data_IF_329336910452
#
_entry.id   IF_329336910452
#
_cell.length_a   1.000
_cell.length_b   1.000
_cell.length_c   1.000
_cell.angle_alpha   90.00
_cell.angle_beta   90.00
_cell.angle_gamma   90.00
#
_symmetry.space_group_name_H-M   'P 1'
#
loop_
_entity.id
_entity.type
_entity.pdbx_description
1 polymer ?
#
# COMPACT_ATOMS: atom_id res chain seq x y z
N UNK A 1 -8.16 8.39 -4.92
CA UNK A 1 -7.66 6.97 -4.68
C UNK A 1 -8.80 6.20 -4.04
N UNK A 2 -9.32 4.80 -4.54
CA UNK A 2 -10.43 4.45 -3.80
C UNK A 2 -10.21 2.78 -3.83
N UNK A 3 -10.65 1.73 -2.62
CA UNK A 3 -11.11 0.05 -3.36
C UNK A 3 -10.67 -0.41 -5.08
N UNK A 4 -10.04 -1.13 -4.91
CA UNK A 4 -9.95 -1.31 -6.47
C UNK A 4 -8.94 -0.36 -7.38
N UNK A 5 -8.16 0.69 -6.94
CA UNK A 5 -7.46 1.21 -7.50
C UNK A 5 -5.79 0.75 -7.29
N UNK A 6 -5.28 0.59 -8.52
CA UNK A 6 -3.88 0.66 -7.91
C UNK A 6 -2.48 1.17 -8.05
N UNK A 7 -1.89 1.30 -7.02
CA UNK A 7 -1.22 2.50 -6.46
C UNK A 7 0.48 2.12 -6.47
N UNK A 8 1.42 3.28 -6.57
CA UNK A 8 2.95 3.16 -6.03
C UNK A 8 2.93 3.43 -4.53
N UNK A 9 3.64 2.96 -3.70
CA UNK A 9 4.11 3.41 -2.76
C UNK A 9 5.60 4.04 -3.31
N UNK A 10 6.31 5.73 -3.06
CA UNK A 10 7.36 5.93 -3.67
C UNK A 10 8.43 5.59 -2.40
N UNK A 11 8.09 5.92 -1.14
CA UNK A 11 9.46 5.40 -0.17
C UNK A 11 8.95 4.01 0.44
N UNK A 12 8.58 2.99 -0.52
CA UNK A 12 8.96 1.41 -0.63
C UNK A 12 9.64 1.34 -1.79
N UNK A 13 9.85 2.05 -2.82
CA UNK A 13 10.96 2.55 -4.07
C UNK A 13 12.18 3.03 -3.48
N UNK A 14 12.11 3.84 -2.49
CA UNK A 14 13.35 4.49 -1.97
C UNK A 14 14.07 3.38 -0.71
N UNK A 15 13.52 2.16 -0.73
CA UNK A 15 13.97 0.94 0.37
C UNK A 15 14.01 -0.47 -0.64
N UNK A 16 13.72 -0.08 -2.14
CA UNK A 16 14.45 -1.20 -3.02
C UNK A 16 12.85 -1.86 -3.69
N UNK A 17 11.53 -1.48 -3.20
CA UNK A 17 10.61 -2.26 -3.80
C UNK A 17 10.12 -1.38 -4.32
N UNK A 18 10.25 -1.61 -5.76
CA UNK A 18 9.58 -1.10 -7.41
C UNK A 18 8.17 -1.42 -7.64
N UNK A 19 7.60 -2.19 -7.15
CA UNK A 19 6.54 -2.93 -7.30
C UNK A 19 4.92 -1.90 -7.04
N UNK A 20 4.19 -2.53 -7.69
CA UNK A 20 2.73 -1.61 -6.97
C UNK A 20 2.20 -2.81 -6.04
N UNK A 21 0.79 -1.76 -5.78
CA UNK A 21 -0.62 -2.40 -4.52
C UNK A 21 -1.69 -2.15 -5.41
N UNK A 22 -2.59 -3.27 -4.78
CA UNK A 22 -3.70 -2.31 -5.13
C UNK A 22 -4.15 -2.21 -3.67
N UNK A 23 -4.86 -1.16 -3.34
CA UNK A 23 -6.03 -0.77 -2.37
C UNK A 23 -7.43 -1.77 -2.19
N UNK A 24 -7.36 -1.99 -0.98
CA UNK A 24 -8.25 -3.02 -0.69
C UNK A 24 -9.12 -2.64 0.35
N UNK A 25 -9.25 -0.98 1.05
CA UNK A 25 -10.13 -0.13 1.87
C UNK A 25 -9.16 0.92 2.04
N UNK A 26 -9.88 1.97 3.08
CA UNK A 26 -10.00 2.95 2.72
C UNK A 26 -10.68 3.20 4.44
N UNK A 27 -9.77 3.65 5.66
CA UNK A 27 -10.21 4.15 6.87
C UNK A 27 -9.61 5.14 7.60
N UNK A 28 -10.21 5.68 8.82
CA UNK A 28 -9.57 7.05 9.90
C UNK A 28 -8.58 5.75 9.91
N UNK A 29 -7.01 6.12 10.52
CA UNK A 29 -6.35 4.98 11.26
C UNK A 29 -6.90 5.28 12.49
N UNK A 30 -6.79 4.33 13.56
CA UNK A 30 -6.93 4.32 14.92
C UNK A 30 -5.29 4.97 15.47
N UNK A 31 -4.13 4.96 15.02
CA UNK A 31 -3.13 5.27 15.73
C UNK A 31 -2.23 6.21 14.92
N UNK A 32 -2.59 6.58 14.26
CA UNK A 32 -2.33 8.17 13.04
C UNK A 32 -3.08 8.77 12.99
N UNK A 33 -3.31 10.32 14.00
CA UNK A 33 -3.60 11.42 14.31
C UNK A 33 -3.12 12.60 13.56
N UNK A 34 -4.49 13.13 13.76
CA UNK A 34 -3.80 14.67 13.28
C UNK A 34 -3.80 15.14 14.61
N UNK A 35 -3.13 16.29 14.99
CA UNK A 35 -3.31 17.80 15.65
C UNK A 35 -4.49 17.61 16.71
N UNK A 36 -6.01 17.42 15.80
CA UNK A 36 -7.15 17.46 16.24
C UNK A 36 -7.48 15.95 16.94
N UNK A 37 -6.50 15.37 16.70
CA UNK A 37 -6.92 13.89 17.62
C UNK A 37 -7.69 12.72 16.70
N UNK A 38 -8.04 13.31 15.44
CA UNK A 38 -8.68 12.70 14.29
C UNK A 38 -7.83 11.54 13.62
N UNK A 39 -8.13 10.71 13.16
CA UNK A 39 -7.90 9.40 12.81
C UNK A 39 -7.31 10.14 11.03
N UNK A 40 -6.15 10.17 10.81
CA UNK A 40 -5.11 10.24 9.20
C UNK A 40 -5.78 8.80 8.43
N UNK A 41 -6.21 9.88 7.32
CA UNK A 41 -6.99 8.63 6.06
C UNK A 41 -6.22 8.17 5.47
N UNK A 42 -6.38 6.39 6.47
CA UNK A 42 -5.15 5.24 5.73
C UNK A 42 -5.76 4.28 4.55
N UNK A 43 -4.79 3.98 4.12
CA UNK A 43 -5.40 2.74 3.04
C UNK A 43 -4.71 1.47 3.14
N UNK A 44 -5.72 0.58 3.54
CA UNK A 44 -5.35 -0.78 3.27
C UNK A 44 -4.79 -1.46 2.50
N UNK A 45 -3.30 -1.63 1.67
CA UNK A 45 -2.62 -2.08 0.71
C UNK A 45 -2.59 -3.76 0.67
N UNK A 46 -2.53 -4.09 -0.18
CA UNK A 46 -2.04 -5.60 -0.72
C UNK A 46 -0.64 -5.34 -2.14
N UNK A 47 0.39 -6.05 -1.52
CA UNK A 47 1.21 -5.92 -3.04
C UNK A 47 0.76 -6.89 -4.07
N UNK A 48 0.90 -6.39 -5.41
CA UNK A 48 -0.39 -7.10 -6.52
C UNK A 48 0.93 -8.69 -6.36
N UNK A 49 2.72 -8.78 -6.20
CA UNK A 49 3.72 -9.59 -6.06
C UNK A 49 4.29 -9.61 -4.76
N UNK A 50 3.43 -10.01 -3.73
CA UNK A 50 3.63 -10.28 -1.81
C UNK A 50 5.18 -11.15 -1.94
N UNK A 51 4.93 -12.22 -2.60
CA UNK A 51 6.73 -12.74 -2.61
C UNK A 51 8.05 -11.80 -2.64
N UNK A 52 7.69 -11.16 -4.06
CA UNK A 52 8.70 -10.10 -4.34
C UNK A 52 8.76 -9.35 -3.35
N UNK A 53 7.22 -8.60 -3.20
CA UNK A 53 7.44 -7.49 -1.66
C UNK A 53 8.17 -8.22 -0.44
N UNK A 54 7.84 -8.99 0.38
CA UNK A 54 8.63 -9.33 1.28
C UNK A 54 9.97 -9.80 1.16
N UNK A 55 10.89 -10.64 -0.17
CA UNK A 55 12.13 -10.66 -0.10
C UNK A 55 12.57 -9.19 -0.51
N UNK A 56 12.42 -8.32 -0.69
CA UNK A 56 12.89 -7.40 -0.98
C UNK A 56 12.75 -6.33 0.31
N UNK A 57 11.57 -6.17 1.30
CA UNK A 57 11.50 -5.08 2.00
C UNK A 57 11.48 -5.70 3.08
N UNK A 58 11.42 -7.31 3.62
CA UNK A 58 11.17 -7.61 4.84
C UNK A 58 12.70 -8.79 4.72
N UNK A 59 13.23 -9.10 4.22
CA UNK A 59 14.86 -10.19 4.22
C UNK A 59 14.05 -11.25 4.76
N UNK A 60 12.40 -11.87 4.23
CA UNK A 60 12.21 -12.91 4.47
C UNK A 60 11.11 -13.56 4.03
N UNK A 61 11.73 -15.24 3.52
CA UNK A 61 11.05 -15.74 2.75
C UNK A 61 9.67 -16.22 2.83
N UNK A 62 8.99 -15.59 2.41
CA UNK A 62 7.14 -15.31 1.92
C UNK A 62 6.77 -16.39 1.50
N UNK A 63 5.44 -17.24 2.30
CA UNK A 63 5.07 -18.76 1.26
C UNK A 63 3.98 -17.96 0.38
N UNK A 64 3.58 -18.45 -0.91
CA UNK A 64 3.03 -18.03 -2.07
C UNK A 64 1.57 -17.36 -1.47
N UNK A 65 1.18 -18.22 -0.24
CA UNK A 65 -0.49 -18.60 0.14
C UNK A 65 -1.08 -17.59 1.47
N UNK A 66 0.28 -16.54 2.07
CA UNK A 66 0.30 -15.91 3.00
C UNK A 66 -0.16 -14.48 2.54
N UNK A 67 -0.97 -13.51 3.40
CA UNK A 67 -1.57 -12.78 2.46
C UNK A 67 -0.77 -11.43 3.42
N UNK A 68 0.00 -10.27 2.67
CA UNK A 68 0.97 -9.41 2.86
C UNK A 68 -0.41 -7.99 2.71
N UNK A 69 -0.45 -7.66 4.11
CA UNK A 69 -1.57 -6.43 4.12
C UNK A 69 -0.64 -5.39 5.28
N UNK A 70 -1.28 -3.53 4.14
CA UNK A 70 0.21 -2.83 4.69
C UNK A 70 -1.05 -1.44 4.64
N UNK A 71 -0.71 -0.76 6.24
CA UNK A 71 -1.76 0.04 6.37
C UNK A 71 -0.82 1.84 6.07
N UNK A 72 -1.36 2.29 5.08
CA UNK A 72 -0.18 3.13 4.92
C UNK A 72 -0.96 4.81 4.23
N UNK A 73 -0.87 5.61 4.84
CA UNK A 73 -1.42 6.99 4.83
C UNK A 73 -1.38 7.16 3.54
N UNK A 74 -2.89 7.86 3.17
CA UNK A 74 -2.90 8.29 1.83
C UNK A 74 -2.46 8.58 0.80
N UNK A 75 -1.48 10.17 1.53
CA UNK A 75 -0.89 11.16 1.21
C UNK A 75 0.67 10.44 0.72
N UNK A 76 0.82 9.21 1.12
CA UNK A 76 2.00 8.60 0.76
C UNK A 76 1.52 7.64 -0.50
N UNK A 77 0.49 7.59 -0.50
CA UNK A 77 0.52 6.99 -2.18
C UNK A 77 0.32 7.43 -3.45
N UNK A 78 0.64 7.04 -4.42
CA UNK A 78 0.33 7.45 -5.74
C UNK A 78 -0.32 7.00 -6.47
N UNK A 79 -1.32 7.07 -7.87
CA UNK A 79 -2.35 6.78 -8.12
C UNK A 79 -1.39 6.05 -9.09
N UNK A 80 -1.37 4.48 -9.58
CA UNK A 80 -1.21 4.64 -10.69
C UNK A 80 -2.36 4.81 -11.75
N UNK A 81 -1.62 5.52 -13.03
CA UNK A 81 -2.81 6.01 -13.75
C UNK A 81 -3.05 4.83 -15.18
N UNK A 82 -3.50 4.02 -14.58
CA UNK A 82 -4.41 2.77 -15.71
C UNK A 82 -5.27 3.40 -15.50
N UNK A 83 -5.86 4.52 -16.53
CA UNK A 83 -7.18 4.79 -17.64
C UNK A 83 -6.57 4.83 -18.69
N UNK A 84 -6.43 2.97 -18.89
CA UNK A 84 -6.88 2.81 -20.68
C UNK A 84 -8.30 2.79 -20.48
N UNK A 85 -9.33 3.61 -20.38
CA UNK A 85 -10.29 3.83 -20.63
C UNK A 85 -10.84 3.36 -21.94
N UNK A 86 -11.29 2.09 -22.03
CA UNK A 86 -11.96 1.66 -22.86
C UNK A 86 -13.88 1.48 -22.66
#
# INVERSE_FOLDING_TARGET
MQPGDDVIWPEAADNGYHGHFTVIGIFPSRYLKDKAGVGLPTALIEPVDSVSFCIQMLDEAHAENELVRIEVPIEMLQLLSNRVLH
#
